data_IF_840753480773
#
_entry.id   IF_840753480773
#
_cell.length_a   1.000
_cell.length_b   1.000
_cell.length_c   1.000
_cell.angle_alpha   90.00
_cell.angle_beta   90.00
_cell.angle_gamma   90.00
#
_symmetry.space_group_name_H-M   'P 1'
#
loop_
_entity.id
_entity.type
_entity.pdbx_description
1 polymer ?
#
# COMPACT_ATOMS: atom_id res chain seq x y z
N UNK A 1 -13.15 8.22 5.48
CA UNK A 1 -11.75 8.15 4.70
C UNK A 1 -11.20 7.02 5.24
N UNK A 2 -9.48 6.50 4.51
CA UNK A 2 -9.57 5.31 4.71
C UNK A 2 -8.31 5.63 5.36
N UNK A 3 -8.45 4.19 6.78
CA UNK A 3 -7.34 4.47 7.75
C UNK A 3 -6.58 3.30 7.36
N UNK A 4 -5.52 3.38 7.25
CA UNK A 4 -4.33 2.50 7.05
C UNK A 4 -3.56 1.29 8.18
N UNK A 5 -3.90 0.70 8.62
CA UNK A 5 -3.70 -0.21 9.45
C UNK A 5 -2.45 -1.62 9.25
N UNK A 6 -1.02 -1.97 9.33
CA UNK A 6 -0.08 -3.05 9.34
C UNK A 6 -0.99 -3.88 10.51
N UNK A 7 -1.10 -4.94 9.78
CA UNK A 7 -1.15 -6.40 10.46
C UNK A 7 0.25 -7.36 11.61
N UNK A 8 0.13 -7.41 12.50
CA UNK A 8 1.15 -7.47 13.53
C UNK A 8 0.99 -9.19 14.18
N UNK A 9 1.00 -10.31 14.11
CA UNK A 9 0.74 -11.52 14.49
C UNK A 9 0.87 -11.12 16.37
N UNK A 10 -0.36 -11.63 17.19
CA UNK A 10 0.18 -11.96 18.34
C UNK A 10 -0.38 -10.67 18.78
N UNK A 11 -0.36 -9.06 18.33
CA UNK A 11 -0.57 -8.28 18.51
C UNK A 11 -1.57 -7.26 17.85
N UNK A 12 -1.74 -6.43 18.74
CA UNK A 12 -2.61 -5.29 17.74
C UNK A 12 -2.18 -4.44 16.88
N UNK A 13 -3.18 -4.39 15.20
CA UNK A 13 -2.99 -3.71 13.99
C UNK A 13 -2.26 -2.20 14.79
N UNK A 14 -1.65 -1.97 13.58
CA UNK A 14 -0.33 -0.76 13.57
C UNK A 14 -0.94 -0.25 12.60
N UNK A 15 -1.60 1.62 13.50
CA UNK A 15 -2.06 2.20 12.58
C UNK A 15 -0.71 3.50 11.86
N UNK A 16 -0.22 3.18 10.42
CA UNK A 16 0.46 3.64 9.78
C UNK A 16 -0.44 5.48 9.39
N UNK A 17 -0.95 4.99 8.49
CA UNK A 17 -1.93 6.43 8.13
C UNK A 17 -2.95 6.47 7.48
N UNK A 18 -3.38 7.29 6.60
CA UNK A 18 -4.53 7.51 5.94
C UNK A 18 -4.75 7.81 4.69
N UNK A 19 -5.88 7.63 3.84
CA UNK A 19 -5.44 7.88 2.49
C UNK A 19 -7.03 8.22 2.14
N UNK A 20 -7.28 9.70 1.48
CA UNK A 20 -8.38 10.17 1.13
C UNK A 20 -9.00 9.50 -0.26
N UNK A 21 -10.21 9.57 0.60
CA UNK A 21 -11.04 8.42 -0.37
C UNK A 21 -11.65 9.42 -1.94
N UNK A 22 -11.38 10.72 -1.84
CA UNK A 22 -11.78 11.62 -3.02
C UNK A 22 -10.66 11.96 -3.91
N UNK A 23 -9.65 12.05 -3.45
CA UNK A 23 -8.21 12.57 -4.09
C UNK A 23 -7.27 11.56 -4.37
N UNK A 24 -7.26 10.51 -3.34
CA UNK A 24 -6.49 9.26 -3.52
C UNK A 24 -4.74 9.39 -2.77
N UNK A 25 -5.27 10.81 -1.98
CA UNK A 25 -3.71 11.24 -1.92
C UNK A 25 -3.51 10.27 -0.10
N UNK A 26 -1.95 9.62 -0.03
CA UNK A 26 -1.67 9.28 1.58
C UNK A 26 -0.65 9.86 1.94
N UNK A 27 -1.25 10.09 3.61
CA UNK A 27 -0.46 10.83 4.08
C UNK A 27 -0.33 9.94 5.06
N UNK A 28 1.26 9.69 5.80
CA UNK A 28 1.64 8.67 7.19
C UNK A 28 1.13 9.42 8.59
N UNK A 29 0.83 8.67 9.38
CA UNK A 29 0.97 9.34 10.71
C UNK A 29 2.19 9.56 11.34
N UNK A 30 2.53 11.00 11.63
CA UNK A 30 3.34 11.53 12.56
C UNK A 30 3.29 12.23 13.79
N UNK A 31 4.07 12.38 14.59
CA UNK A 31 4.20 13.12 15.65
C UNK A 31 4.24 14.48 15.46
N UNK A 32 2.99 15.00 14.98
CA UNK A 32 3.05 16.32 14.49
C UNK A 32 1.97 16.22 13.55
N UNK A 33 1.85 17.00 11.90
CA UNK A 33 0.94 17.00 11.10
C UNK A 33 1.72 15.32 10.04
N UNK A 34 0.63 14.83 9.57
CA UNK A 34 0.79 13.87 8.80
C UNK A 34 1.55 14.23 7.58
N UNK A 35 2.47 13.46 7.31
CA UNK A 35 3.00 13.50 6.17
C UNK A 35 2.61 12.96 4.84
N UNK A 36 2.90 13.83 3.92
CA UNK A 36 1.83 13.11 2.56
C UNK A 36 3.05 12.70 1.87
N UNK A 37 2.59 11.47 1.32
CA UNK A 37 3.78 10.70 0.97
C UNK A 37 3.62 10.74 -1.00
N UNK A 38 2.52 10.47 -1.15
CA UNK A 38 2.02 10.14 -2.75
C UNK A 38 0.53 10.04 -2.90
N UNK A 39 0.30 9.65 -4.17
CA UNK A 39 -1.07 9.49 -4.28
C UNK A 39 -1.63 8.13 -5.42
N UNK A 40 -2.77 7.62 -5.07
CA UNK A 40 -3.00 6.61 -6.30
C UNK A 40 -4.01 7.03 -7.29
N UNK A 41 -4.00 7.23 -8.00
CA UNK A 41 -5.45 7.51 -9.09
C UNK A 41 -6.00 6.84 -9.27
N UNK A 42 -7.86 7.59 -8.89
CA UNK A 42 -9.01 6.58 -8.50
C UNK A 42 -9.83 5.95 -10.05
N UNK A 43 -9.20 6.79 -10.90
CA UNK A 43 -10.01 6.17 -12.04
C UNK A 43 -8.93 5.20 -12.93
N UNK A 44 -7.64 5.19 -12.94
CA UNK A 44 -6.83 4.15 -13.45
C UNK A 44 -6.31 2.90 -12.46
N UNK A 45 -5.87 3.54 -11.00
CA UNK A 45 -5.11 2.29 -10.54
C UNK A 45 -3.90 2.78 -10.44
N UNK A 46 -3.49 3.79 -11.03
CA UNK A 46 -1.76 4.01 -10.87
C UNK A 46 -1.63 4.38 -9.56
N UNK A 47 -0.40 4.13 -9.02
CA UNK A 47 0.45 5.27 -7.55
C UNK A 47 1.69 5.66 -8.26
N UNK A 48 1.45 7.02 -7.16
CA UNK A 48 2.55 7.89 -7.58
C UNK A 48 3.21 8.02 -6.48
N UNK A 49 4.43 8.03 -5.90
CA UNK A 49 5.30 8.78 -4.72
C UNK A 49 5.82 10.47 -4.79
N UNK A 50 5.54 10.99 -3.80
CA UNK A 50 5.50 12.44 -4.02
C UNK A 50 7.46 12.58 -3.43
N UNK A 51 7.87 13.96 -4.27
CA UNK A 51 9.16 13.97 -4.30
C UNK A 51 9.52 15.34 -5.07
N UNK A 52 10.31 15.40 -5.14
CA UNK A 52 11.18 17.07 -5.62
C UNK A 52 11.13 16.49 -7.07
N UNK A 53 10.43 17.38 -8.05
CA UNK A 53 10.71 17.28 -9.36
C UNK A 53 9.64 16.31 -9.51
N UNK A 54 9.35 15.44 -11.04
CA UNK A 54 7.86 15.01 -10.77
C UNK A 54 7.89 13.84 -10.01
N UNK A 55 6.18 13.20 -9.80
CA UNK A 55 6.29 12.29 -9.14
C UNK A 55 6.59 11.02 -9.74
N UNK A 56 6.92 10.12 -8.67
CA UNK A 56 7.52 8.53 -9.13
C UNK A 56 6.20 7.89 -9.84
N UNK A 57 6.10 7.40 -10.74
CA UNK A 57 5.64 5.86 -11.17
C UNK A 57 5.81 4.74 -10.05
N UNK A 58 5.18 3.95 -8.95
CA UNK A 58 5.59 2.55 -8.45
C UNK A 58 4.55 1.86 -8.78
N UNK A 59 3.41 1.51 -9.82
CA UNK A 59 3.16 0.58 -10.05
C UNK A 59 1.90 0.70 -9.82
N UNK A 60 0.79 -0.05 -10.17
CA UNK A 60 -0.80 0.45 -10.66
C UNK A 60 -1.51 -0.86 -9.83
N UNK A 61 -2.69 -0.81 -9.47
CA UNK A 61 -3.62 -1.88 -8.78
C UNK A 61 -4.97 -1.70 -10.08
N UNK A 62 -5.30 -2.66 -10.22
CA UNK A 62 -6.08 -3.26 -11.54
C UNK A 62 -7.29 -2.84 -10.55
N UNK A 63 -8.14 -2.34 -11.31
CA UNK A 63 -9.56 -2.41 -10.66
C UNK A 63 -10.51 -3.07 -10.49
N UNK A 64 -10.42 -3.98 -11.63
CA UNK A 64 -11.40 -4.83 -11.76
C UNK A 64 -11.53 -6.40 -10.99
N UNK A 65 -10.42 -6.86 -10.75
CA UNK A 65 -9.59 -7.79 -9.83
C UNK A 65 -8.69 -7.44 -8.26
N UNK A 66 -8.47 -6.00 -8.29
CA UNK A 66 -7.56 -5.82 -7.00
C UNK A 66 -5.97 -6.30 -7.16
N UNK A 67 -5.86 -7.06 -8.75
CA UNK A 67 -4.58 -7.35 -7.95
C UNK A 67 -3.07 -5.88 -8.24
N UNK A 68 -2.24 -6.35 -7.21
CA UNK A 68 -1.31 -4.62 -7.52
C UNK A 68 -0.52 -5.54 -8.29
N UNK A 69 0.34 -4.39 -9.40
CA UNK A 69 2.07 -4.96 -9.87
C UNK A 69 2.74 -3.76 -9.50
N UNK A 70 4.35 -4.14 -9.17
CA UNK A 70 5.19 -3.01 -9.49
C UNK A 70 6.21 -3.22 -10.39
N UNK A 71 5.76 -1.50 -10.62
CA UNK A 71 6.53 -0.93 -12.26
C UNK A 71 7.92 -0.82 -11.03
N UNK A 72 8.83 -1.40 -11.84
CA UNK A 72 10.55 -1.59 -11.51
C UNK A 72 11.28 -1.66 -13.10
N UNK A 73 12.54 -2.64 -12.72
CA UNK A 73 13.04 -2.99 -14.20
C UNK A 73 12.77 -3.73 -14.70
N UNK A 74 12.17 -3.83 -16.16
CA UNK A 74 11.59 -4.51 -17.13
C UNK A 74 10.21 -5.02 -16.88
N UNK A 75 9.72 -6.12 -16.91
CA UNK A 75 8.10 -5.90 -17.20
C UNK A 75 7.90 -5.99 -15.44
N UNK A 76 6.49 -5.47 -15.55
CA UNK A 76 5.51 -5.58 -14.27
C UNK A 76 5.34 -6.51 -13.71
N UNK A 77 5.41 -6.67 -12.06
CA UNK A 77 5.60 -8.21 -11.10
C UNK A 77 4.24 -7.69 -10.12
N UNK A 78 3.99 -9.09 -10.48
CA UNK A 78 2.38 -9.19 -9.50
C UNK A 78 3.28 -9.10 -7.76
N UNK A 79 2.80 -8.27 -6.92
CA UNK A 79 3.34 -8.24 -5.54
C UNK A 79 2.29 -8.29 -4.45
N UNK A 80 0.82 -8.14 -4.85
CA UNK A 80 -0.09 -8.19 -3.48
C UNK A 80 -1.72 -8.26 -4.46
N UNK A 81 -2.52 -8.34 -3.56
CA UNK A 81 -3.60 -8.18 -3.75
C UNK A 81 -4.57 -7.60 -2.46
N UNK A 82 -5.66 -6.62 -3.37
CA UNK A 82 -6.31 -5.94 -2.44
C UNK A 82 -7.87 -6.23 -2.57
N UNK A 83 -8.33 -6.69 -1.58
CA UNK A 83 -9.74 -7.47 -1.55
C UNK A 83 -10.65 -5.67 -1.56
N UNK A 84 -12.41 -6.54 -1.68
CA UNK A 84 -12.54 -5.22 -1.36
C UNK A 84 -13.62 -5.10 -0.01
N UNK A 85 -13.01 -5.94 0.56
CA UNK A 85 -13.18 -5.53 2.22
C UNK A 85 -11.96 -4.67 2.63
N UNK A 86 -10.94 -4.21 1.84
CA UNK A 86 -10.22 -3.55 2.35
C UNK A 86 -8.53 -4.37 2.70
N UNK A 87 -8.96 -5.26 3.32
CA UNK A 87 -7.80 -6.30 3.16
C UNK A 87 -6.83 -6.82 2.28
N UNK A 88 -5.53 -6.75 2.70
CA UNK A 88 -3.96 -6.30 1.58
C UNK A 88 -3.19 -7.59 2.07
N UNK A 89 -2.82 -8.44 0.89
CA UNK A 89 -2.31 -9.56 0.60
C UNK A 89 -1.19 -9.04 -0.15
N UNK A 90 0.29 -9.76 0.22
CA UNK A 90 0.97 -9.80 0.02
C UNK A 90 1.48 -11.16 -1.16
N UNK A 91 2.04 -11.24 -2.15
CA UNK A 91 1.63 -12.34 -2.66
C UNK A 91 2.97 -12.97 -2.84
N UNK A 92 3.43 -14.29 -2.85
CA UNK A 92 4.23 -15.08 -2.49
C UNK A 92 4.37 -16.38 -3.82
N UNK A 93 5.16 -16.47 -4.74
CA UNK A 93 5.26 -17.20 -5.99
C UNK A 93 4.87 -18.52 -5.54
N UNK A 94 5.15 -19.06 -4.34
CA UNK A 94 5.07 -20.46 -4.36
C UNK A 94 5.17 -20.88 -2.69
N UNK A 95 4.14 -19.64 -2.44
CA UNK A 95 3.35 -20.14 -1.11
C UNK A 95 1.69 -19.54 -0.56
N UNK A 96 1.75 -19.34 0.07
CA UNK A 96 0.04 -18.92 0.32
C UNK A 96 0.42 -17.31 0.65
N UNK A 97 -0.09 -16.09 0.16
CA UNK A 97 -0.39 -14.40 0.13
C UNK A 97 -0.26 -14.33 1.69
N UNK A 98 0.47 -13.67 2.01
CA UNK A 98 0.61 -12.82 3.37
C UNK A 98 -0.63 -12.00 3.58
N UNK A 99 -1.00 -11.82 4.65
CA UNK A 99 -1.88 -11.08 4.94
C UNK A 99 -1.25 -9.66 5.60
N UNK A 100 -1.24 -8.83 4.97
CA UNK A 100 -0.15 -7.38 4.99
C UNK A 100 -0.97 -6.70 6.43
N UNK A 101 -1.95 -6.33 6.07
CA UNK A 101 -3.06 -5.01 6.96
C UNK A 101 -4.27 -4.94 5.94
N UNK A 102 -4.87 -3.98 6.46
CA UNK A 102 -6.63 -3.06 6.00
C UNK A 102 -6.33 -1.82 5.90
N UNK A 103 -7.29 -1.40 4.80
CA UNK A 103 -7.78 -0.22 4.87
C UNK A 103 -9.48 -0.15 5.19
N UNK A 104 -9.55 0.46 6.61
CA UNK A 104 -10.68 0.66 7.20
C UNK A 104 -11.35 1.85 6.63
N UNK A 105 -12.45 1.18 6.01
CA UNK A 105 -13.45 2.82 5.81
C UNK A 105 -13.20 2.92 4.25
N UNK A 106 -12.28 1.83 3.28
CA UNK A 106 -11.85 1.95 1.89
C UNK A 106 -13.18 1.80 0.98
N UNK A 107 -13.46 2.80 -0.29
CA UNK A 107 -14.17 3.28 -0.94
C UNK A 107 -14.25 2.62 -2.19
N UNK A 108 -12.51 2.16 -2.65
CA UNK A 108 -12.09 1.75 -3.38
C UNK A 108 -10.89 1.49 -3.74
N UNK A 109 -10.66 0.37 -4.75
CA UNK A 109 -9.44 -0.53 -4.80
C UNK A 109 -8.27 0.34 -5.12
N UNK A 110 -8.38 1.19 -5.55
CA UNK A 110 -6.95 2.53 -5.78
C UNK A 110 -6.28 3.30 -4.54
N UNK A 111 -7.12 2.96 -3.24
CA UNK A 111 -7.07 2.84 -2.42
C UNK A 111 -6.25 2.36 -1.54
N UNK A 112 -6.62 1.24 -1.50
CA UNK A 112 -5.75 0.12 -1.51
C UNK A 112 -4.29 -0.19 -1.90
N UNK A 113 -4.30 -0.06 -2.96
CA UNK A 113 -3.10 0.09 -4.29
C UNK A 113 -2.19 0.83 -3.40
N UNK A 114 -2.65 2.44 -3.33
CA UNK A 114 -1.92 3.11 -2.93
C UNK A 114 -1.44 3.30 -1.36
N UNK A 115 -2.04 2.61 -0.37
CA UNK A 115 -1.73 2.31 1.09
C UNK A 115 -0.77 1.16 0.73
N UNK A 116 -1.08 0.05 -0.15
CA UNK A 116 0.37 -0.84 -0.07
C UNK A 116 1.45 0.00 -0.29
N UNK A 117 1.93 0.43 -1.44
CA UNK A 117 3.34 1.01 -1.74
C UNK A 117 3.51 2.01 -1.05
N UNK A 118 2.72 2.95 -0.52
CA UNK A 118 3.17 3.71 0.10
C UNK A 118 3.19 4.01 1.48
N UNK A 119 2.64 3.38 2.54
CA UNK A 119 2.42 2.80 3.66
C UNK A 119 2.98 1.41 4.24
N UNK A 120 2.17 0.23 3.54
CA UNK A 120 2.42 -1.03 4.14
C UNK A 120 3.68 -1.33 3.48
N UNK A 121 4.51 -1.63 2.20
CA UNK A 121 5.29 -1.93 1.63
C UNK A 121 6.83 -1.50 2.35
N UNK A 122 6.98 -0.12 2.73
CA UNK A 122 8.26 0.24 2.95
C UNK A 122 8.39 -0.11 4.62
N UNK A 123 7.01 -0.45 5.25
CA UNK A 123 7.41 -1.26 6.91
C UNK A 123 7.78 -2.74 6.97
N UNK A 124 7.04 -3.35 6.06
CA UNK A 124 7.29 -4.59 5.35
C UNK A 124 8.22 -5.24 4.92
N UNK A 125 9.83 -4.52 3.98
CA UNK A 125 10.85 -4.33 3.52
C UNK A 125 11.83 -4.15 4.60
N UNK A 126 11.28 -3.03 5.65
CA UNK A 126 12.38 -2.61 6.16
C UNK A 126 11.96 -4.44 7.95
N UNK A 127 11.10 -4.47 7.80
CA UNK A 127 11.10 -5.91 8.88
C UNK A 127 11.87 -6.92 8.41
N UNK A 128 11.57 -6.96 7.02
CA UNK A 128 12.41 -8.04 6.39
C UNK A 128 13.85 -8.21 6.43
N UNK A 129 14.59 -6.94 5.93
CA UNK A 129 15.89 -6.10 6.21
C UNK A 129 16.27 -6.37 7.69
N UNK A 130 15.47 -6.35 8.71
CA UNK A 130 15.96 -6.68 10.30
C UNK A 130 16.10 -8.01 10.96
N UNK A 131 15.14 -8.73 9.83
CA UNK A 131 15.21 -9.96 10.22
C UNK A 131 16.16 -10.53 9.36
N UNK A 132 16.32 -10.37 8.88
CA UNK A 132 17.44 -10.71 7.77
C UNK A 132 19.16 -10.45 8.51
N UNK A 133 19.14 -9.56 9.20
CA UNK A 133 20.13 -8.77 9.87
C UNK A 133 20.74 -9.90 11.51
N UNK A 134 19.64 -10.32 11.87
CA UNK A 134 19.19 -10.96 12.94
C UNK A 134 19.73 -12.72 12.66
#
# INVERSE_FOLDING_TARGET
MGKVYRHKPGAPDEYLGRVEPESGKVYRHCRGPDEYLGRGELDSGKIYRHRHGPDEYLGQVYLDNGEVYSHRFGPDRYVAKVKPNGRIYGHKPRAPDDYLGKVEGMHSLAEGGAAFFLLLLPVVERAEIEAGEG
#
